data_IF_892613048688
#
_entry.id   IF_892613048688
#
_cell.length_a   1.000
_cell.length_b   1.000
_cell.length_c   1.000
_cell.angle_alpha   90.00
_cell.angle_beta   90.00
_cell.angle_gamma   90.00
#
_symmetry.space_group_name_H-M   'P 1'
#
loop_
_entity.id
_entity.type
_entity.pdbx_description
1 polymer ?
#
# COMPACT_ATOMS: atom_id res chain seq x y z
N UNK A 1 -45.54 -29.65 9.35
CA UNK A 1 -45.38 -29.44 10.80
C UNK A 1 -44.29 -28.43 10.37
N UNK A 2 -44.97 -27.25 11.41
CA UNK A 2 -43.43 -26.27 11.44
C UNK A 2 -43.01 -26.72 12.44
N UNK A 3 -41.14 -26.96 11.99
CA UNK A 3 -40.25 -27.27 13.18
C UNK A 3 -39.67 -25.97 14.12
N UNK A 4 -40.11 -26.24 15.36
CA UNK A 4 -40.38 -24.40 16.21
C UNK A 4 -39.10 -25.11 16.61
N UNK A 5 -37.88 -24.51 16.70
CA UNK A 5 -36.47 -24.24 17.41
C UNK A 5 -36.80 -24.08 18.92
N UNK A 6 -36.59 -25.17 19.73
CA UNK A 6 -36.45 -24.97 21.47
C UNK A 6 -35.51 -23.47 21.54
N UNK A 7 -35.79 -22.86 22.67
CA UNK A 7 -34.76 -21.73 23.08
C UNK A 7 -33.28 -22.36 23.17
N UNK A 8 -33.44 -23.27 23.90
CA UNK A 8 -31.60 -23.95 23.74
C UNK A 8 -31.29 -24.14 22.17
N UNK A 9 -32.25 -24.65 21.02
CA UNK A 9 -31.86 -24.86 20.08
C UNK A 9 -31.17 -23.21 19.32
N UNK A 10 -32.40 -22.54 19.95
CA UNK A 10 -31.70 -21.18 19.34
C UNK A 10 -30.46 -20.30 19.77
N UNK A 11 -30.15 -20.70 21.36
CA UNK A 11 -29.19 -20.14 22.05
C UNK A 11 -27.86 -21.16 21.13
N UNK A 12 -28.23 -21.92 20.83
CA UNK A 12 -26.87 -22.85 20.14
C UNK A 12 -26.47 -22.36 18.94
N UNK A 13 -27.72 -21.69 18.19
CA UNK A 13 -27.23 -21.09 16.99
C UNK A 13 -26.07 -19.94 17.23
N UNK A 14 -24.93 -20.18 18.01
CA UNK A 14 -24.44 -19.03 17.99
C UNK A 14 -24.03 -18.47 16.93
N UNK A 15 -24.06 -16.87 16.65
CA UNK A 15 -23.32 -16.01 15.24
C UNK A 15 -22.51 -16.54 15.04
N UNK A 16 -22.12 -17.22 13.92
CA UNK A 16 -20.56 -17.26 13.45
C UNK A 16 -19.98 -15.78 12.76
N UNK A 17 -19.82 -15.15 13.65
CA UNK A 17 -19.12 -14.13 13.83
C UNK A 17 -18.39 -14.17 12.76
N UNK A 18 -18.56 -13.46 11.78
CA UNK A 18 -17.58 -13.54 10.76
C UNK A 18 -16.10 -13.01 11.09
N UNK A 19 -15.10 -13.68 10.60
CA UNK A 19 -14.20 -13.22 11.94
C UNK A 19 -14.03 -11.87 11.06
N UNK A 20 -13.72 -11.18 12.81
CA UNK A 20 -13.08 -9.42 13.05
C UNK A 20 -12.22 -9.22 11.79
N UNK A 21 -12.38 -7.81 11.19
CA UNK A 21 -11.65 -7.85 10.17
C UNK A 21 -9.74 -7.39 10.10
N UNK A 22 -9.86 -8.06 11.04
CA UNK A 22 -8.83 -8.50 11.22
C UNK A 22 -7.92 -10.25 10.47
N UNK A 23 -8.92 -11.02 9.71
CA UNK A 23 -8.47 -12.16 9.18
C UNK A 23 -8.00 -11.25 7.52
N UNK A 24 -8.76 -10.12 7.26
CA UNK A 24 -8.60 -9.56 5.66
C UNK A 24 -6.81 -9.19 5.82
N UNK A 25 -6.42 -9.06 7.11
CA UNK A 25 -4.92 -8.37 7.24
C UNK A 25 -4.27 -9.59 6.84
N UNK A 26 -4.09 -10.54 6.95
CA UNK A 26 -3.31 -11.39 6.43
C UNK A 26 -3.17 -12.77 5.30
N UNK A 27 -4.71 -12.03 4.72
CA UNK A 27 -4.94 -13.09 3.65
C UNK A 27 -4.99 -11.82 2.34
N UNK A 28 -3.86 -11.20 1.44
CA UNK A 28 -3.73 -10.62 0.36
C UNK A 28 -4.68 -9.47 0.00
N UNK A 29 -5.58 -9.02 0.84
CA UNK A 29 -6.63 -7.72 1.11
C UNK A 29 -6.00 -6.15 1.61
N UNK A 30 -4.52 -6.41 2.55
CA UNK A 30 -3.87 -5.16 2.93
C UNK A 30 -2.98 -5.17 2.87
N UNK A 31 -2.29 -5.56 1.29
CA UNK A 31 -0.55 -5.71 1.18
C UNK A 31 -0.21 -4.27 0.73
N UNK A 32 -0.32 -3.59 1.31
CA UNK A 32 0.05 -2.30 1.23
C UNK A 32 1.93 -1.96 1.03
N UNK A 33 2.32 -2.58 -0.69
CA UNK A 33 3.28 -2.73 -1.34
C UNK A 33 3.47 -1.24 -2.54
N UNK A 34 4.30 -0.98 -2.32
CA UNK A 34 4.85 -0.04 -3.82
C UNK A 34 6.49 -0.24 -3.51
N UNK A 35 7.01 -0.83 -4.94
CA UNK A 35 7.92 -1.27 -5.61
C UNK A 35 8.50 0.05 -6.33
N UNK A 36 9.34 0.58 -5.85
CA UNK A 36 9.43 1.75 -6.37
C UNK A 36 11.08 2.09 -6.64
N UNK A 37 11.33 2.15 -8.02
CA UNK A 37 12.67 2.46 -8.64
C UNK A 37 13.23 3.73 -9.02
N UNK A 38 13.44 4.55 -8.70
CA UNK A 38 13.99 5.59 -8.99
C UNK A 38 15.27 6.32 -9.18
N UNK A 39 15.44 6.64 -10.47
CA UNK A 39 17.10 6.91 -11.03
C UNK A 39 17.01 8.54 -11.63
N UNK A 40 17.85 9.02 -11.16
CA UNK A 40 17.79 10.82 -11.61
C UNK A 40 19.53 10.32 -11.64
N UNK A 41 19.89 11.47 -13.06
CA UNK A 41 21.35 11.80 -13.40
C UNK A 41 21.15 13.58 -13.91
N UNK A 42 22.44 13.69 -13.43
CA UNK A 42 22.80 15.40 -14.16
C UNK A 42 24.32 15.19 -14.53
N UNK A 43 24.16 15.65 -16.04
CA UNK A 43 25.62 16.01 -16.50
C UNK A 43 25.45 17.71 -16.59
N UNK A 44 26.34 18.25 -16.00
CA UNK A 44 26.57 19.77 -16.82
C UNK A 44 28.29 19.59 -17.15
N UNK A 45 28.59 20.08 -18.21
CA UNK A 45 29.19 19.77 -19.51
C UNK A 45 30.00 21.22 -20.02
N UNK A 46 31.03 21.52 -19.71
CA UNK A 46 31.60 23.07 -20.45
C UNK A 46 32.22 22.36 -21.39
N UNK A 47 31.97 21.98 -22.51
CA UNK A 47 33.07 21.92 -23.82
C UNK A 47 33.87 22.65 -24.39
N UNK A 48 34.83 23.08 -24.76
CA UNK A 48 35.25 24.31 -25.53
C UNK A 48 34.86 25.59 -25.31
N UNK A 49 34.63 25.93 -24.44
CA UNK A 49 34.22 27.12 -23.72
C UNK A 49 35.03 28.18 -23.08
N UNK A 50 34.70 29.49 -23.14
CA UNK A 50 35.05 30.39 -22.28
C UNK A 50 34.49 31.00 -21.84
N UNK A 51 34.93 31.83 -20.25
CA UNK A 51 33.68 32.47 -19.51
C UNK A 51 32.71 32.47 -19.43
N UNK A 52 32.62 30.59 -18.96
CA UNK A 52 31.25 29.28 -18.65
C UNK A 52 31.05 29.06 -17.36
N UNK A 53 29.91 28.90 -17.26
CA UNK A 53 29.25 28.38 -16.37
C UNK A 53 28.31 26.90 -16.27
N UNK A 54 28.68 25.81 -16.02
CA UNK A 54 27.58 24.73 -15.96
C UNK A 54 27.61 24.26 -14.76
N UNK A 55 25.85 24.58 -14.96
CA UNK A 55 25.71 24.20 -13.20
C UNK A 55 24.51 22.85 -13.96
N UNK A 56 24.47 21.67 -12.61
CA UNK A 56 23.45 20.51 -12.79
C UNK A 56 23.06 20.32 -11.59
N UNK A 57 21.79 19.83 -11.41
CA UNK A 57 20.54 19.50 -10.32
C UNK A 57 20.51 18.39 -10.97
N UNK A 58 19.67 17.48 -10.45
CA UNK A 58 19.48 16.10 -10.30
C UNK A 58 18.45 16.07 -9.17
N UNK A 59 17.67 16.76 -9.18
CA UNK A 59 16.73 17.16 -7.74
C UNK A 59 15.63 15.97 -7.80
N UNK A 60 14.89 14.97 -7.17
CA UNK A 60 14.15 14.05 -7.22
C UNK A 60 13.27 14.25 -6.10
N UNK A 61 12.17 13.73 -5.55
CA UNK A 61 11.26 13.58 -4.48
C UNK A 61 10.43 12.64 -4.70
N UNK A 62 10.57 11.95 -3.91
CA UNK A 62 9.35 10.35 -4.13
C UNK A 62 8.58 10.36 -2.73
N UNK A 63 7.66 10.00 -2.92
CA UNK A 63 6.35 10.23 -2.28
C UNK A 63 5.35 9.38 -2.29
N UNK A 64 5.28 8.80 -1.29
CA UNK A 64 4.00 7.76 -1.18
C UNK A 64 3.66 7.73 -0.14
N UNK A 65 2.52 7.50 -0.11
CA UNK A 65 1.09 7.44 0.25
C UNK A 65 -0.08 6.55 0.32
N UNK A 66 -0.15 5.47 1.07
CA UNK A 66 -1.23 4.11 1.12
C UNK A 66 -2.17 4.24 2.41
N UNK A 67 -2.95 3.41 2.23
CA UNK A 67 -4.35 3.24 2.90
C UNK A 67 -4.79 2.08 3.47
#
# INVERSE_FOLDING_TARGET
MRNVLSIAELESEHTELLPVRETLTFGFGNQNWAAIYASNSSLALNAASLASMANSAAVQTVVVTQG
#
